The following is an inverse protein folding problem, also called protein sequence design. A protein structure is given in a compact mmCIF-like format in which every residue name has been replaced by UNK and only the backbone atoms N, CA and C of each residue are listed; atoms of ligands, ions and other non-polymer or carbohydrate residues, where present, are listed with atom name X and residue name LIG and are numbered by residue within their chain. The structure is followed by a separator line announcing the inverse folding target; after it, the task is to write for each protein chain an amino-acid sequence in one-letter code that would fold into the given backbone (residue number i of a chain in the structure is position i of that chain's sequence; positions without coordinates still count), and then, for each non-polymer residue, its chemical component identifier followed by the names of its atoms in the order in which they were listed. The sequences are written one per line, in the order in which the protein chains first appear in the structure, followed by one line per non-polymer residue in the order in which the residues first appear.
data_IF_309232128922
#
_entry.id   IF_309232128922
#
_cell.length_a   1.000
_cell.length_b   1.000
_cell.length_c   1.000
_cell.angle_alpha   90.00
_cell.angle_beta   90.00
_cell.angle_gamma   90.00
#
_symmetry.space_group_name_H-M   'P 1'
#
loop_
_entity.id
_entity.type
_entity.pdbx_description
1 polymer ?
#
# COMPACT_ATOMS: atom_id res chain seq x y z
N UNK A 1 21.72 -4.28 -1.46
CA UNK A 1 21.11 -3.19 -1.77
C UNK A 1 19.48 -3.07 -1.19
N UNK A 2 19.48 -1.81 -0.10
CA UNK A 2 18.40 -1.33 -0.10
C UNK A 2 17.67 -0.77 -1.08
N UNK A 3 16.56 -1.14 -1.66
CA UNK A 3 15.66 -0.69 -2.87
C UNK A 3 14.93 0.51 -2.61
N UNK A 4 14.87 1.00 -1.04
CA UNK A 4 14.13 2.34 -0.31
C UNK A 4 14.53 3.51 -1.09
N UNK A 5 16.32 3.87 -0.96
CA UNK A 5 16.74 4.77 -1.48
C UNK A 5 16.55 5.24 -3.04
N UNK A 6 16.06 4.19 -3.61
CA UNK A 6 15.61 4.04 -5.13
C UNK A 6 14.35 4.91 -5.74
N UNK A 7 13.75 5.59 -4.72
CA UNK A 7 12.31 6.66 -4.94
C UNK A 7 13.08 8.03 -5.42
N UNK A 8 14.17 8.11 -5.50
CA UNK A 8 14.72 8.95 -5.62
C UNK A 8 15.68 8.62 -7.51
N UNK A 9 15.34 7.09 -7.83
CA UNK A 9 16.01 7.05 -8.85
C UNK A 9 15.83 7.77 -10.72
N UNK A 10 17.01 8.18 -10.76
CA UNK A 10 16.93 8.88 -11.94
C UNK A 10 16.03 8.33 -13.04
N UNK A 11 16.09 9.09 -13.81
CA UNK A 11 15.06 8.68 -15.12
C UNK A 11 16.32 7.07 -15.82
N UNK A 12 15.26 6.49 -16.47
CA UNK A 12 16.56 4.92 -16.98
C UNK A 12 16.93 5.97 -17.79
N UNK A 13 18.15 5.89 -18.08
CA UNK A 13 19.34 6.36 -19.72
C UNK A 13 18.71 5.80 -20.23
N UNK A 14 18.84 6.19 -22.04
CA UNK A 14 17.86 5.55 -23.17
C UNK A 14 18.63 4.08 -23.16
N UNK A 15 19.57 3.58 -22.98
CA UNK A 15 19.85 2.24 -23.10
C UNK A 15 19.75 1.26 -21.64
N UNK A 16 18.84 1.99 -21.04
CA UNK A 16 17.76 0.82 -20.07
C UNK A 16 16.46 1.13 -20.08
N UNK A 17 15.82 1.62 -21.55
CA UNK A 17 14.84 1.88 -21.89
C UNK A 17 14.65 0.74 -22.42
N UNK A 18 13.08 -0.14 -22.14
CA UNK A 18 13.21 -1.54 -22.89
C UNK A 18 13.65 -2.37 -22.10
N UNK A 19 14.72 -2.23 -21.06
CA UNK A 19 15.20 -3.41 -20.08
C UNK A 19 14.21 -3.80 -19.17
N UNK A 20 13.43 -5.39 -19.27
CA UNK A 20 12.96 -5.50 -18.27
C UNK A 20 14.20 -5.64 -17.17
N UNK A 21 13.17 -4.57 -16.05
CA UNK A 21 13.58 -4.57 -14.92
C UNK A 21 12.94 -5.83 -13.71
N UNK A 22 13.69 -5.88 -13.23
CA UNK A 22 13.22 -7.28 -11.84
C UNK A 22 13.50 -6.41 -10.71
N UNK A 23 12.04 -6.66 -9.71
CA UNK A 23 12.06 -6.03 -8.48
C UNK A 23 12.10 -6.96 -7.39
N UNK A 24 12.48 -6.92 -6.54
CA UNK A 24 12.62 -7.85 -5.27
C UNK A 24 10.95 -8.04 -4.46
N UNK A 25 10.81 -9.44 -4.02
CA UNK A 25 9.50 -9.18 -3.39
C UNK A 25 9.18 -8.29 -2.50
N UNK A 26 9.80 -7.32 -1.85
CA UNK A 26 9.68 -6.71 -0.67
C UNK A 26 9.73 -5.16 -1.06
N UNK A 27 9.24 -5.08 -2.80
CA UNK A 27 9.37 -3.83 -3.58
C UNK A 27 8.15 -3.51 -3.13
N UNK A 28 7.47 -2.21 -3.15
CA UNK A 28 6.09 -1.77 -3.04
C UNK A 28 5.21 -2.17 -4.19
N UNK A 29 6.27 -2.09 -5.21
CA UNK A 29 5.27 -2.43 -6.46
C UNK A 29 5.19 -4.08 -7.11
N UNK A 30 5.97 -4.91 -6.21
CA UNK A 30 5.50 -5.96 -6.42
C UNK A 30 4.27 -7.03 -6.66
N UNK A 31 3.42 -6.35 -5.88
CA UNK A 31 2.05 -6.72 -6.64
C UNK A 31 1.46 -6.65 -7.54
N UNK A 32 2.02 -5.72 -8.08
CA UNK A 32 1.08 -5.14 -9.84
C UNK A 32 1.42 -5.98 -10.55
N UNK A 33 2.87 -6.90 -10.90
CA UNK A 33 2.89 -7.60 -12.26
C UNK A 33 1.65 -8.82 -11.74
N UNK A 34 1.87 -9.40 -10.93
CA UNK A 34 0.57 -10.78 -10.45
C UNK A 34 -0.61 -9.76 -10.95
N UNK A 35 -0.99 -8.85 -9.87
CA UNK A 35 -2.09 -8.54 -10.32
C UNK A 35 -2.81 -7.99 -12.07
N UNK A 36 -1.53 -7.75 -12.75
CA UNK A 36 -2.16 -7.43 -14.08
C UNK A 36 -2.40 -8.79 -14.73
N UNK A 37 -1.77 -9.77 -14.48
CA UNK A 37 -1.84 -10.93 -15.13
C UNK A 37 -3.39 -11.51 -14.52
N UNK A 38 -3.84 -11.45 -13.51
CA UNK A 38 -4.89 -11.58 -12.95
C UNK A 38 -5.96 -11.02 -13.45
N UNK A 39 -6.19 -9.37 -13.93
CA UNK A 39 -6.90 -9.09 -14.83
C UNK A 39 -6.91 -9.28 -16.61
N UNK A 40 -5.33 -9.84 -16.54
CA UNK A 40 -5.42 -10.19 -18.09
C UNK A 40 -6.45 -11.30 -18.40
N UNK A 41 -5.95 -12.27 -17.38
CA UNK A 41 -7.30 -13.59 -17.28
C UNK A 41 -8.60 -13.09 -17.20
N UNK A 42 -8.55 -12.45 -16.59
CA UNK A 42 -10.68 -12.10 -16.16
C UNK A 42 -10.95 -11.56 -17.65
N UNK A 43 -9.90 -10.55 -18.58
CA UNK A 43 -10.57 -10.15 -19.57
C UNK A 43 -10.88 -11.39 -20.74
N UNK A 44 -9.67 -12.23 -20.79
CA UNK A 44 -9.74 -13.30 -21.74
C UNK A 44 -9.69 -14.87 -21.76
N UNK A 45 -10.00 -14.80 -20.21
CA UNK A 45 -10.33 -16.53 -20.25
C UNK A 45 -9.29 -17.29 -20.25
N UNK A 46 -7.80 -16.64 -20.57
CA UNK A 46 -6.52 -17.31 -21.01
C UNK A 46 -5.97 -18.22 -19.97
N UNK A 47 -5.92 -19.84 -19.97
CA UNK A 47 -5.43 -20.10 -18.93
C UNK A 47 -4.25 -20.20 -18.32
N UNK A 48 -3.60 -19.83 -19.69
CA UNK A 48 -2.12 -19.64 -19.26
C UNK A 48 -1.77 -18.27 -18.69
N UNK A 49 -2.26 -17.25 -18.66
CA UNK A 49 -2.38 -16.46 -17.72
C UNK A 49 -3.21 -16.79 -16.38
N UNK A 50 -3.87 -17.18 -16.21
CA UNK A 50 -4.16 -17.95 -14.77
C UNK A 50 -2.63 -18.97 -14.23
N UNK A 51 -2.06 -19.20 -15.31
CA UNK A 51 -1.18 -20.40 -14.42
C UNK A 51 0.14 -19.59 -14.26
N UNK A 52 0.69 -18.76 -14.77
CA UNK A 52 1.70 -17.33 -14.59
C UNK A 52 0.86 -16.80 -13.25
N UNK A 53 -0.47 -16.17 -13.31
CA UNK A 53 -0.38 -15.42 -12.17
C UNK A 53 -0.99 -15.98 -11.12
N UNK A 54 -1.07 -17.00 -10.71
CA UNK A 54 -0.82 -18.07 -10.05
C UNK A 54 0.63 -18.35 -9.09
N UNK A 55 1.88 -18.71 -10.64
CA UNK A 55 3.13 -18.72 -10.16
C UNK A 55 3.59 -17.46 -9.37
N UNK A 56 2.90 -16.02 -10.30
CA UNK A 56 3.87 -14.85 -9.69
C UNK A 56 2.94 -14.25 -8.06
N UNK A 57 2.15 -14.52 -7.95
CA UNK A 57 1.13 -14.35 -6.82
C UNK A 57 2.31 -15.30 -6.06
N UNK A 58 2.69 -16.46 -6.10
CA UNK A 58 3.31 -17.40 -4.81
C UNK A 58 4.59 -17.08 -4.47
N UNK A 59 5.17 -16.62 -5.43
CA UNK A 59 6.31 -15.65 -5.09
C UNK A 59 6.18 -14.82 -4.22
N UNK A 60 4.97 -13.81 -3.47
CA UNK A 60 4.75 -12.97 -2.79
C UNK A 60 4.79 -13.66 -1.53
N UNK A 61 4.73 -14.73 -1.37
CA UNK A 61 4.31 -15.58 -0.27
C UNK A 61 5.10 -15.19 0.95
N UNK A 62 6.39 -14.94 0.86
CA UNK A 62 6.97 -14.45 2.05
C UNK A 62 6.67 -12.71 2.59
N UNK A 63 6.15 -12.02 1.76
CA UNK A 63 5.34 -11.18 2.88
C UNK A 63 4.74 -10.61 3.41
N UNK A 64 4.36 -12.22 3.52
CA UNK A 64 3.42 -12.41 4.61
C UNK A 64 3.85 -12.03 5.75
N UNK A 65 5.49 -12.58 5.99
CA UNK A 65 5.75 -12.16 7.45
C UNK A 65 6.51 -10.84 7.66
N UNK A 66 6.68 -10.09 6.23
CA UNK A 66 7.22 -8.84 6.73
C UNK A 66 6.38 -7.22 7.08
N UNK A 67 7.32 -6.66 7.94
CA UNK A 67 6.36 -5.62 9.06
C UNK A 67 6.77 -4.39 8.72
N UNK A 68 8.92 -4.19 8.17
CA UNK A 68 9.26 -3.15 7.73
C UNK A 68 8.21 -2.05 7.02
N UNK A 69 7.27 -1.90 6.52
CA UNK A 69 6.59 -0.85 5.91
C UNK A 69 4.84 -1.37 5.59
N UNK A 70 4.12 -0.03 5.44
CA UNK A 70 2.63 -0.41 5.40
C UNK A 70 2.39 -0.80 3.92
N UNK A 71 3.25 -1.03 2.63
CA UNK A 71 3.14 -1.53 1.54
C UNK A 71 2.63 -2.71 1.52
N UNK A 72 2.73 -2.90 2.29
CA UNK A 72 1.42 -4.59 2.67
C UNK A 72 0.38 -4.93 1.40
N UNK A 73 -0.20 -4.09 1.63
CA UNK A 73 -2.12 -3.56 0.50
C UNK A 73 -1.19 -3.65 -0.44
N UNK A 74 -0.46 -3.18 -1.20
CA UNK A 74 0.29 -3.02 -2.38
C UNK A 74 0.77 -4.34 -2.99
N UNK A 75 1.25 -4.98 -2.00
CA UNK A 75 2.51 -6.42 -2.35
C UNK A 75 0.59 -7.25 -2.69
N UNK A 76 0.27 -7.36 -1.51
CA UNK A 76 -0.49 -8.22 -1.47
C UNK A 76 -2.08 -8.46 -1.83
N UNK A 77 -2.55 -6.96 -1.50
CA UNK A 77 -3.84 -6.87 -2.33
C UNK A 77 -4.01 -7.01 -3.90
N UNK A 78 -3.06 -6.39 -4.23
CA UNK A 78 -2.95 -6.24 -5.97
C UNK A 78 -2.87 -7.41 -6.11
N UNK A 79 -2.41 -8.72 -6.05
CA UNK A 79 -1.31 -10.06 -6.06
C UNK A 79 -2.53 -10.80 -5.25
N UNK A 80 -2.52 -10.80 -4.25
CA UNK A 80 -3.13 -12.19 -3.61
C UNK A 80 -5.12 -12.05 -3.34
N UNK A 81 -5.18 -10.29 -3.51
CA UNK A 81 -6.53 -10.07 -3.13
C UNK A 81 -7.23 -10.54 -4.84
N UNK A 82 -6.83 -10.51 -5.61
CA UNK A 82 -7.28 -10.57 -7.17
C UNK A 82 -7.00 -11.96 -7.09
N UNK A 83 -6.24 -13.02 -6.51
CA UNK A 83 -6.01 -15.01 -6.53
C UNK A 83 -7.39 -15.28 -5.09
N UNK A 84 -7.99 -14.37 -4.46
CA UNK A 84 -8.99 -15.09 -4.10
C UNK A 84 -10.35 -14.40 -4.56
N UNK A 85 -10.49 -13.59 -5.40
CA UNK A 85 -11.64 -13.18 -6.06
C UNK A 85 -11.95 -13.93 -7.07
N UNK A 86 -10.66 -14.59 -8.20
CA UNK A 86 -10.64 -15.36 -9.03
C UNK A 86 -10.52 -16.83 -9.07
N UNK A 87 -9.84 -17.36 -7.69
CA UNK A 87 -9.40 -18.38 -7.93
C UNK A 87 -9.10 -19.11 -6.15
N UNK A 88 -10.21 -19.03 -5.46
CA UNK A 88 -10.09 -18.66 -3.84
C UNK A 88 -9.89 -19.79 -3.24
N UNK A 89 -8.86 -20.18 -2.36
CA UNK A 89 -8.64 -21.43 -1.19
C UNK A 89 -8.42 -20.63 -0.25
N UNK A 90 -7.87 -21.70 0.84
CA UNK A 90 -7.79 -21.65 2.34
C UNK A 90 -6.19 -20.40 2.56
N UNK A 91 -5.47 -20.98 1.57
CA UNK A 91 -3.79 -20.75 1.73
C UNK A 91 -3.66 -19.12 1.37
N UNK A 92 -4.80 -18.66 0.16
CA UNK A 92 -4.84 -17.38 0.01
C UNK A 92 -5.31 -16.55 0.86
N UNK A 93 -6.12 -16.76 1.85
CA UNK A 93 -7.31 -16.04 2.41
C UNK A 93 -5.94 -16.16 3.97
N UNK A 94 -5.16 -17.38 4.08
CA UNK A 94 -4.16 -17.42 5.14
C UNK A 94 -3.16 -15.74 5.19
N UNK A 95 -2.49 -16.08 4.00
CA UNK A 95 -1.51 -15.41 3.59
C UNK A 95 -2.28 -14.01 3.46
N UNK A 96 -3.17 -13.63 3.21
CA UNK A 96 -4.00 -12.15 3.39
C UNK A 96 -4.22 -11.70 4.67
N UNK A 97 -4.98 -12.80 5.38
CA UNK A 97 -4.90 -12.52 6.91
C UNK A 97 -3.91 -12.27 7.84
N UNK A 98 -2.70 -12.63 7.85
CA UNK A 98 -1.33 -12.74 8.27
C UNK A 98 -1.00 -11.31 8.08
N UNK A 99 -0.41 -10.91 6.53
CA UNK A 99 -0.10 -9.59 6.08
C UNK A 99 -0.85 -8.12 6.83
N UNK A 100 -2.38 -8.70 6.82
CA UNK A 100 -3.34 -7.55 7.41
C UNK A 100 -2.99 -7.39 9.13
N UNK A 101 -2.76 -8.55 9.33
CA UNK A 101 -2.28 -8.44 11.15
C UNK A 101 -0.79 -7.74 11.39
N UNK A 102 -0.03 -7.80 10.26
CA UNK A 102 0.58 -7.57 10.30
C UNK A 102 0.96 -5.93 10.07
N UNK A 103 0.08 -5.19 9.05
CA UNK A 103 -0.28 -3.98 9.09
C UNK A 103 -0.82 -3.50 10.33
N UNK A 104 -2.38 -4.20 10.73
CA UNK A 104 -2.44 -3.78 11.74
C UNK A 104 -1.65 -3.34 12.80
N UNK A 105 0.01 -4.14 13.38
CA UNK A 105 0.64 -4.15 14.04
C UNK A 105 1.48 -2.93 13.51
N UNK A 106 1.43 -2.18 13.20
CA UNK A 106 2.03 -0.60 12.76
C UNK A 106 0.89 0.22 12.94
N UNK A 107 0.20 0.35 13.45
CA UNK A 107 -1.14 1.21 14.09
C UNK A 107 -1.21 1.59 15.77
N UNK A 108 -0.90 2.86 15.55
CA UNK A 108 -0.64 3.56 16.84
C UNK A 108 -2.20 4.36 17.22
N UNK A 109 -2.72 3.79 18.05
CA UNK A 109 -3.82 4.24 18.79
C UNK A 109 -4.06 5.97 18.75
N UNK A 110 -3.22 6.05 19.73
CA UNK A 110 -2.91 7.11 20.13
C UNK A 110 -3.12 8.48 19.14
N UNK A 111 -2.40 7.84 18.25
CA UNK A 111 -2.46 9.18 16.73
C UNK A 111 -3.46 8.69 16.25
N UNK A 112 -4.21 7.08 15.97
CA UNK A 112 -5.26 6.99 14.82
C UNK A 112 -4.58 6.78 13.66
N UNK A 113 -3.34 6.55 13.44
CA UNK A 113 -2.76 5.94 11.96
C UNK A 113 -1.86 4.83 11.84
N UNK A 114 -1.80 4.40 10.84
CA UNK A 114 -1.08 3.57 10.56
C UNK A 114 0.66 4.12 10.07
N UNK A 115 1.66 3.38 10.90
CA UNK A 115 2.95 3.98 10.88
C UNK A 115 3.15 3.79 8.76
N UNK A 116 3.94 4.53 8.37
CA UNK A 116 4.61 4.07 6.86
C UNK A 116 5.44 3.29 6.93
N UNK A 117 7.05 3.75 7.55
CA UNK A 117 8.15 3.73 7.29
C UNK A 117 8.83 3.58 8.61
N UNK A 118 10.29 3.26 8.82
CA UNK A 118 11.07 3.05 9.96
C UNK A 118 12.62 3.72 9.61
N UNK A 119 12.52 4.88 8.72
CA UNK A 119 13.94 5.54 8.31
C UNK A 119 13.10 6.92 8.75
N UNK A 120 14.60 7.84 8.45
CA UNK A 120 14.47 9.10 8.11
C UNK A 120 14.38 9.64 9.62
N UNK A 121 14.75 11.40 9.68
CA UNK A 121 14.32 11.91 10.94
C UNK A 121 12.84 12.12 11.20
N UNK A 122 11.47 11.57 11.08
CA UNK A 122 10.41 11.23 11.54
C UNK A 122 10.22 11.01 12.55
N UNK A 123 9.28 11.45 13.75
CA UNK A 123 8.97 10.50 14.78
C UNK A 123 8.29 9.33 14.36
N UNK A 124 6.91 9.92 13.48
CA UNK A 124 5.73 8.84 13.19
C UNK A 124 5.19 9.36 11.80
N UNK A 125 6.26 8.79 10.64
CA UNK A 125 5.61 8.96 9.35
C UNK A 125 4.40 8.46 8.94
N UNK A 126 4.02 8.96 8.50
CA UNK A 126 2.20 8.79 7.73
C UNK A 126 2.67 9.35 6.58
N UNK A 127 2.29 8.61 4.91
CA UNK A 127 2.29 9.07 3.85
C UNK A 127 0.85 8.51 3.30
N UNK A 128 0.08 9.83 2.63
CA UNK A 128 -0.67 9.40 1.75
C UNK A 128 -0.86 8.40 0.96
N UNK A 129 0.09 7.39 0.19
CA UNK A 129 0.04 6.24 0.02
C UNK A 129 -0.28 5.18 0.61
N UNK A 130 -0.97 5.05 1.98
CA UNK A 130 -1.39 4.17 3.05
C UNK A 130 -2.79 4.41 2.71
N UNK A 131 -3.75 5.15 2.03
CA UNK A 131 -4.56 5.22 2.07
C UNK A 131 -5.38 4.14 0.88
N UNK A 132 -4.03 3.54 0.07
CA UNK A 132 -4.16 2.54 -0.92
C UNK A 132 -4.13 0.86 0.12
N UNK A 133 -3.26 0.68 1.23
CA UNK A 133 -3.27 -0.14 1.88
C UNK A 133 -4.33 -0.99 2.37
N UNK A 134 -5.33 0.37 2.83
CA UNK A 134 -6.23 0.22 3.73
C UNK A 134 -7.40 -1.00 2.89
N UNK A 135 -7.42 -0.77 1.54
CA UNK A 135 -8.50 -2.18 1.28
C UNK A 135 -8.52 -3.31 1.46
N UNK A 136 -7.08 -3.82 2.12
CA UNK A 136 -6.64 -5.23 2.64
C UNK A 136 -7.40 -5.49 4.11
N UNK A 137 -6.96 -4.33 4.80
CA UNK A 137 -7.97 -4.53 6.00
C UNK A 137 -9.53 -4.35 6.14
N UNK A 138 -10.33 -3.81 5.16
CA UNK A 138 -11.70 -3.78 4.49
C UNK A 138 -11.91 -5.20 4.20
N UNK A 139 -11.29 -5.64 2.97
CA UNK A 139 -11.32 -7.20 2.45
C UNK A 139 -11.07 -8.20 3.71
N UNK A 140 -10.22 -8.45 4.78
CA UNK A 140 -10.08 -8.90 5.66
C UNK A 140 -11.15 -9.28 6.75
N UNK A 141 -11.38 -8.29 6.72
CA UNK A 141 -12.98 -7.47 7.82
C UNK A 141 -13.95 -8.28 7.79
N UNK A 142 -14.37 -8.39 6.23
CA UNK A 142 -15.31 -8.96 5.35
C UNK A 142 -15.35 -10.17 5.91
N UNK A 143 -14.60 -11.03 5.41
CA UNK A 143 -14.60 -12.32 5.46
C UNK A 143 -14.58 -12.96 7.34
N UNK A 144 -13.70 -12.57 7.54
CA UNK A 144 -13.80 -12.96 8.94
C UNK A 144 -14.43 -12.89 10.11
N UNK A 145 -15.16 -11.50 9.67
CA UNK A 145 -16.32 -10.85 10.28
C UNK A 145 -15.70 -10.09 11.80
N UNK A 146 -14.65 -10.25 11.40
CA UNK A 146 -13.47 -8.76 12.64
C UNK A 146 -13.25 -7.13 12.16
N UNK A 147 -14.24 -6.93 12.96
CA UNK A 147 -14.35 -5.81 13.19
C UNK A 147 -12.64 -4.78 13.25
N UNK A 148 -11.58 -5.28 14.08
CA UNK A 148 -10.38 -4.87 14.20
C UNK A 148 -9.68 -3.96 13.04
N UNK A 149 -9.98 -4.48 11.83
CA UNK A 149 -9.30 -4.16 10.71
C UNK A 149 -10.02 -3.20 10.04
N UNK A 150 -11.61 -2.99 9.99
CA UNK A 150 -12.08 -2.12 9.85
C UNK A 150 -12.15 -0.93 10.37
N UNK A 151 -12.56 -1.52 12.02
CA UNK A 151 -11.93 0.09 12.35
C UNK A 151 -10.73 0.99 12.55
N UNK A 152 -9.42 0.16 12.35
CA UNK A 152 -8.03 0.49 12.32
C UNK A 152 -8.21 0.97 11.01
N UNK A 153 -8.26 0.88 9.90
CA UNK A 153 -9.04 1.41 8.32
C UNK A 153 -9.45 2.66 8.67
N UNK A 154 -10.45 2.71 9.67
CA UNK A 154 -11.16 3.39 9.16
C UNK A 154 -11.28 5.03 10.18
N UNK A 155 -10.26 4.46 11.24
CA UNK A 155 -9.21 5.44 11.99
C UNK A 155 -7.95 6.47 11.42
N UNK A 156 -7.50 5.60 10.80
CA UNK A 156 -6.54 5.77 9.66
C UNK A 156 -7.08 6.59 9.05
N UNK A 157 -8.41 6.29 7.91
CA UNK A 157 -8.92 7.46 7.15
C UNK A 157 -9.33 8.59 7.43
N UNK A 158 -9.75 8.54 8.70
CA UNK A 158 -10.13 9.64 9.35
C UNK A 158 -9.20 11.02 9.59
N UNK A 159 -7.95 10.27 10.36
CA UNK A 159 -6.89 11.44 10.90
C UNK A 159 -6.32 11.67 9.51
N UNK A 160 -5.94 10.86 8.64
CA UNK A 160 -5.44 11.22 7.19
C UNK A 160 -6.22 12.33 6.69
N UNK A 161 -7.56 12.31 6.44
CA UNK A 161 -8.44 13.81 6.40
C UNK A 161 -8.24 14.36 6.62
N UNK A 162 -8.36 14.55 8.47
CA UNK A 162 -7.74 15.77 9.27
C UNK A 162 -6.73 16.46 9.18
N UNK A 163 -5.91 15.64 8.57
CA UNK A 163 -4.20 15.99 8.60
C UNK A 163 -3.61 15.73 7.00
N UNK A 164 -3.82 15.17 6.29
CA UNK A 164 -3.68 15.43 4.99
C UNK A 164 -3.88 16.37 3.76
N UNK A 165 -5.23 16.53 4.36
CA UNK A 165 -5.99 17.75 3.12
C UNK A 165 -5.69 19.62 3.37
N UNK A 166 -4.80 19.68 2.60
CA UNK A 166 -5.46 21.50 2.51
C UNK A 166 -6.52 21.61 2.40
N UNK A 167 -6.94 23.37 2.45
CA UNK A 167 -8.52 23.75 2.34
C UNK A 167 -8.36 23.76 0.84
N UNK A 168 -7.56 23.52 0.19
CA UNK A 168 -7.95 23.74 -0.93
C UNK A 168 -8.26 22.48 -2.13
N UNK A 169 -8.10 21.58 -1.05
CA UNK A 169 -8.26 19.85 -1.14
C UNK A 169 -7.05 19.15 -1.89
N UNK A 170 -5.78 19.77 -2.06
CA UNK A 170 -4.62 19.31 -2.32
C UNK A 170 -4.00 18.90 -0.99
N UNK A 171 -3.08 17.59 -1.18
CA UNK A 171 -2.53 16.73 -0.09
C UNK A 171 -1.26 17.40 0.45
N UNK A 172 -0.88 17.46 1.50
CA UNK A 172 0.11 16.66 2.06
C UNK A 172 0.63 15.02 1.70
N UNK A 173 2.34 15.13 0.90
CA UNK A 173 2.70 13.77 0.77
C UNK A 173 3.21 12.91 2.27
N UNK A 174 3.67 13.93 3.05
CA UNK A 174 3.91 13.34 4.40
C UNK A 174 3.24 13.97 5.55
N UNK A 175 2.64 13.00 6.31
CA UNK A 175 2.36 14.06 7.38
C UNK A 175 3.23 13.00 8.97
N UNK A 176 3.94 13.87 9.79
CA UNK A 176 4.86 13.26 10.78
C UNK A 176 4.17 13.56 12.25
N UNK A 177 3.53 13.05 12.99
CA UNK A 177 3.33 12.86 14.26
C UNK A 177 4.23 12.59 15.89
N UNK A 178 3.36 12.94 16.64
CA UNK A 178 4.03 13.13 17.70
C UNK A 178 3.58 11.86 18.25
N UNK A 179 4.01 11.29 19.99
CA UNK A 179 3.53 10.54 20.53
C UNK A 179 2.54 10.60 21.21
N UNK A 180 2.14 11.78 21.28
CA UNK A 180 0.66 12.70 22.05
C UNK A 180 0.09 12.27 20.96
N UNK A 181 -0.09 12.43 19.23
CA UNK A 181 -1.01 12.19 18.11
C UNK A 181 -1.24 13.66 17.78
N UNK A 182 -0.30 14.93 18.26
CA UNK A 182 -0.14 15.93 17.73
C UNK A 182 0.65 16.07 16.53
N UNK A 183 0.43 16.81 15.17
CA UNK A 183 1.44 16.79 14.01
C UNK A 183 2.66 17.53 14.25
N UNK A 184 3.62 16.69 14.20
CA UNK A 184 4.83 17.46 14.30
C UNK A 184 5.38 18.08 13.10
N UNK A 185 5.01 17.63 11.85
CA UNK A 185 5.62 17.98 10.58
C UNK A 185 5.13 17.73 9.55
N UNK A 186 4.53 18.34 8.27
CA UNK A 186 3.86 18.32 6.98
C UNK A 186 5.31 18.49 6.00
N UNK A 187 5.25 17.76 4.92
CA UNK A 187 6.17 17.68 4.06
C UNK A 187 6.32 16.73 2.76
N UNK A 188 6.73 17.02 2.05
CA UNK A 188 6.98 15.71 0.97
C UNK A 188 8.07 15.00 0.85
N UNK A 189 8.48 13.88 0.13
CA UNK A 189 9.23 12.96 -0.28
C UNK A 189 10.14 12.72 -1.19
N UNK A 190 8.62 12.97 -2.11
CA UNK A 190 8.55 12.42 -3.67
C UNK A 190 8.40 13.63 -4.37
N UNK A 191 7.54 14.41 -3.98
CA UNK A 191 7.07 15.61 -4.79
C UNK A 191 8.31 16.99 -4.37
N UNK A 192 7.79 17.84 -5.66
CA UNK A 192 9.11 18.96 -5.90
C UNK A 192 9.27 19.70 -4.40
N UNK A 193 8.46 20.26 -3.78
CA UNK A 193 8.40 20.64 -2.24
C UNK A 193 7.61 20.47 -1.59
N UNK A 194 7.63 21.31 -0.42
CA UNK A 194 6.93 20.97 0.42
C UNK A 194 5.38 21.86 0.65
N UNK A 195 5.33 22.60 -0.15
CA UNK A 195 4.27 23.19 -0.81
C UNK A 195 3.43 23.04 -1.69
N UNK A 196 4.15 21.52 -2.79
CA UNK A 196 3.81 21.51 -4.08
C UNK A 196 2.72 20.39 -3.54
N UNK A 197 1.93 19.99 -4.31
CA UNK A 197 1.04 18.87 -4.33
C UNK A 197 1.58 18.17 -5.12
N UNK A 198 1.84 16.60 -4.99
CA UNK A 198 2.42 15.56 -5.39
C UNK A 198 1.79 14.61 -6.05
N UNK A 199 1.29 14.77 -7.91
CA UNK A 199 0.54 14.29 -8.36
C UNK A 199 -0.25 12.96 -8.33
N UNK A 200 0.81 11.73 -7.75
CA UNK A 200 0.31 10.07 -7.76
C UNK A 200 0.52 10.28 -6.52
N UNK A 201 0.64 11.36 -5.29
CA UNK A 201 -0.10 10.76 -3.80
C UNK A 201 -1.67 11.72 -4.02
N UNK A 202 -1.69 12.74 -4.51
CA UNK A 202 -2.88 13.41 -4.78
C UNK A 202 -4.02 12.09 -5.40
N UNK A 203 -3.35 11.54 -6.19
CA UNK A 203 -4.36 10.32 -6.69
C UNK A 203 -4.80 9.31 -6.01
N UNK A 204 -3.90 8.92 -4.81
CA UNK A 204 -4.33 8.02 -3.79
C UNK A 204 -4.97 8.51 -3.20
N UNK A 205 -5.13 9.91 -2.82
CA UNK A 205 -6.38 10.27 -1.52
C UNK A 205 -6.93 10.17 -2.45
N UNK A 206 -7.76 10.60 -3.78
CA UNK A 206 -8.75 10.42 -4.48
C UNK A 206 -9.21 9.26 -4.40
N UNK A 207 -8.52 8.34 -4.86
CA UNK A 207 -9.10 6.86 -5.19
C UNK A 207 -10.17 6.20 -3.73
N UNK A 208 -9.53 6.59 -2.34
CA UNK A 208 -10.11 5.76 -1.09
C UNK A 208 -11.38 6.53 -0.89
N UNK A 209 -10.81 8.07 -1.17
CA UNK A 209 -12.61 9.05 -1.12
C UNK A 209 -13.75 8.64 -1.86
N UNK A 210 -13.76 8.04 -2.90
CA UNK A 210 -14.50 7.92 -4.30
C UNK A 210 -14.81 6.24 -4.03
N UNK A 211 -14.11 5.76 -3.64
CA UNK A 211 -14.72 3.99 -3.41
C UNK A 211 -15.45 3.83 -2.42
N UNK A 212 -15.65 4.51 -1.50
CA UNK A 212 -16.61 4.02 -0.42
C UNK A 212 -18.26 4.96 -0.08
N UNK A 213 -18.07 6.30 -1.14
CA UNK A 213 -18.72 7.16 -1.06
C UNK A 213 -20.31 6.38 -1.32
#
# INVERSE_FOLDING_TARGET
PSTFQDSLRPQPTPEQMGKRRLCVVYDWTSGFFPGSLWYAYELTGNDTLKADAIQYTNLLNPVRYYKGTHDLGFMINCSYGNAERLAPNDTIKAVMKETADNLCGRFNDSIGTIRSWDFGSWNFPVIIDNMMNLDLLFTVSKWTGDNKYKDIAIKHAVTTMNNHFRPDYTCWHVVSYNNDGTVERKQTHQGKNDDSSWSRGQAWACLLYTSDA
#
